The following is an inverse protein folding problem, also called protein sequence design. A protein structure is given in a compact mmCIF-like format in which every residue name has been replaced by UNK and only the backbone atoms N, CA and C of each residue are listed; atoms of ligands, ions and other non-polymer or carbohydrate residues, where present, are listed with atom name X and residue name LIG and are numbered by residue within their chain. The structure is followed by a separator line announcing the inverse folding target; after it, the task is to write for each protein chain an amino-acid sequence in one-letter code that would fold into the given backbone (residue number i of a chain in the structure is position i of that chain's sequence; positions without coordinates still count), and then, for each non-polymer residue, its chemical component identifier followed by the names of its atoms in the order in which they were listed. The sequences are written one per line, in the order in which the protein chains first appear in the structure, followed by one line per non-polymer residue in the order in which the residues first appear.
data_IF_472659907676
#
_entry.id   IF_472659907676
#
_cell.length_a   1.000
_cell.length_b   1.000
_cell.length_c   1.000
_cell.angle_alpha   90.00
_cell.angle_beta   90.00
_cell.angle_gamma   90.00
#
_symmetry.space_group_name_H-M   'P 1'
#
loop_
_entity.id
_entity.type
_entity.pdbx_description
1 polymer ?
#
# COMPACT_ATOMS: atom_id res chain seq x y z
N UNK A 1 -20.80 26.64 20.92
CA UNK A 1 -22.66 26.21 20.75
C UNK A 1 -23.23 27.24 22.00
N UNK A 2 -22.66 27.00 23.12
CA UNK A 2 -23.50 27.86 24.62
C UNK A 2 -23.06 29.22 24.70
N UNK A 3 -21.67 29.53 24.11
CA UNK A 3 -21.34 31.16 24.21
C UNK A 3 -21.99 31.41 22.95
N UNK A 4 -22.17 30.99 21.66
CA UNK A 4 -23.02 31.50 20.71
C UNK A 4 -24.26 31.89 20.57
N UNK A 5 -24.87 31.10 21.84
CA UNK A 5 -26.34 31.68 22.46
C UNK A 5 -26.31 32.70 23.03
N UNK A 6 -25.30 33.17 23.57
CA UNK A 6 -25.61 34.47 24.64
C UNK A 6 -25.12 35.49 23.91
N UNK A 7 -24.06 35.38 22.71
CA UNK A 7 -23.47 36.57 21.69
C UNK A 7 -24.10 36.91 20.81
N UNK A 8 -25.31 36.14 20.85
CA UNK A 8 -26.10 36.13 19.55
C UNK A 8 -27.36 37.39 18.97
N UNK A 9 -26.98 37.76 18.04
CA UNK A 9 -28.07 38.82 16.95
C UNK A 9 -28.87 39.05 17.98
N UNK A 10 -29.87 39.49 18.91
CA UNK A 10 -30.90 40.16 19.61
C UNK A 10 -30.45 39.99 21.41
N UNK A 11 -29.40 39.67 21.65
CA UNK A 11 -29.02 40.17 23.31
C UNK A 11 -29.09 41.60 22.83
N UNK A 12 -29.70 42.03 24.26
CA UNK A 12 -29.95 43.86 24.98
C UNK A 12 -28.74 44.50 25.25
N UNK A 13 -27.56 43.56 26.12
CA UNK A 13 -27.05 43.65 26.99
C UNK A 13 -24.81 44.12 25.61
N UNK A 14 -24.86 44.93 26.36
CA UNK A 14 -23.80 45.92 25.44
C UNK A 14 -22.39 44.93 25.57
N UNK A 15 -22.29 43.78 26.82
CA UNK A 15 -21.57 43.31 27.02
C UNK A 15 -21.80 42.08 27.61
N UNK A 16 -20.95 40.38 27.33
CA UNK A 16 -21.31 39.57 27.53
C UNK A 16 -20.17 38.66 28.41
N UNK A 17 -20.15 38.61 29.58
CA UNK A 17 -19.28 38.10 30.73
C UNK A 17 -19.50 36.54 30.97
N UNK A 18 -18.55 35.86 30.32
CA UNK A 18 -18.59 34.13 30.59
C UNK A 18 -17.15 33.90 31.49
N UNK A 19 -17.68 33.26 32.47
CA UNK A 19 -17.07 32.75 33.62
C UNK A 19 -16.82 31.41 33.51
N UNK A 20 -16.07 30.72 33.31
CA UNK A 20 -15.64 28.98 33.30
C UNK A 20 -14.62 28.81 34.72
N UNK A 21 -15.06 27.75 35.42
CA UNK A 21 -14.65 27.40 36.63
C UNK A 21 -14.35 26.15 36.38
N UNK A 22 -12.80 26.39 36.70
CA UNK A 22 -12.08 24.73 36.40
C UNK A 22 -11.95 24.31 37.83
N UNK A 23 -11.55 23.30 38.05
CA UNK A 23 -11.29 23.06 40.01
C UNK A 23 -9.72 22.72 39.17
N UNK A 24 -8.73 23.11 40.49
CA UNK A 24 -7.52 22.45 40.27
C UNK A 24 -7.29 20.88 40.70
N UNK A 25 -6.33 20.69 39.95
CA UNK A 25 -6.08 19.03 40.00
C UNK A 25 -7.01 18.21 39.01
N UNK A 26 -8.39 18.99 38.48
CA UNK A 26 -8.89 17.75 37.97
C UNK A 26 -8.55 17.86 36.28
N UNK A 27 -9.37 17.08 36.01
CA UNK A 27 -9.61 16.75 34.59
C UNK A 27 -10.20 17.85 33.79
N UNK A 28 -10.81 18.43 33.90
CA UNK A 28 -11.43 20.20 33.64
C UNK A 28 -10.65 20.83 32.82
N UNK A 29 -9.04 21.06 33.43
CA UNK A 29 -7.96 21.64 32.96
C UNK A 29 -7.54 21.10 31.70
N UNK A 30 -7.41 19.67 31.55
CA UNK A 30 -6.70 19.56 30.18
C UNK A 30 -8.19 19.20 29.13
N UNK A 31 -9.55 19.12 29.75
CA UNK A 31 -10.10 19.21 28.71
C UNK A 31 -10.28 20.55 27.95
N UNK A 32 -10.16 21.53 28.90
CA UNK A 32 -9.98 23.41 28.05
C UNK A 32 -9.09 23.06 27.44
N UNK A 33 -7.36 22.69 27.90
CA UNK A 33 -6.41 22.70 26.70
C UNK A 33 -6.60 22.13 25.77
N UNK A 34 -7.28 20.82 25.36
CA UNK A 34 -7.58 20.14 24.46
C UNK A 34 -8.75 21.11 23.67
N UNK A 35 -9.56 21.50 23.97
CA UNK A 35 -10.46 22.46 23.50
C UNK A 35 -10.00 23.66 22.54
N UNK A 36 -9.12 24.33 23.40
CA UNK A 36 -8.33 25.60 23.00
C UNK A 36 -7.53 25.42 21.74
N UNK A 37 -6.50 24.20 22.31
CA UNK A 37 -5.53 23.43 20.86
C UNK A 37 -6.80 23.18 19.59
N UNK A 38 -8.05 22.70 19.53
CA UNK A 38 -9.11 22.37 18.39
C UNK A 38 -9.28 23.60 17.96
N UNK A 39 -9.65 24.50 18.36
CA UNK A 39 -9.97 25.77 18.49
C UNK A 39 -8.93 26.69 17.58
N UNK A 40 -7.95 26.51 18.07
CA UNK A 40 -6.96 27.35 17.26
C UNK A 40 -6.29 26.49 16.43
N UNK A 41 -6.70 25.14 16.01
CA UNK A 41 -6.55 24.73 14.29
C UNK A 41 -7.55 25.01 14.10
N UNK A 42 -8.69 24.90 13.89
CA UNK A 42 -9.58 25.33 13.28
C UNK A 42 -10.24 26.48 12.54
N UNK A 43 -9.57 27.66 13.38
CA UNK A 43 -9.03 28.81 13.15
C UNK A 43 -8.12 29.40 12.59
N UNK A 44 -6.91 28.65 12.10
CA UNK A 44 -5.96 28.34 11.39
C UNK A 44 -6.08 27.78 9.89
N UNK A 45 -7.00 26.70 9.86
CA UNK A 45 -8.08 26.03 8.70
C UNK A 45 -8.20 27.26 8.33
N UNK A 46 -9.96 27.73 8.74
CA UNK A 46 -10.47 29.11 8.39
C UNK A 46 -9.39 30.19 7.52
N UNK A 47 -8.21 30.61 8.55
CA UNK A 47 -7.84 31.54 7.80
C UNK A 47 -7.09 31.46 6.35
N UNK A 48 -6.61 29.59 6.19
CA UNK A 48 -6.30 29.50 4.77
C UNK A 48 -4.69 30.62 4.69
N UNK A 49 -4.03 30.25 5.57
CA UNK A 49 -2.96 30.66 5.89
C UNK A 49 -1.60 29.61 4.86
N UNK A 50 -1.24 30.22 3.88
CA UNK A 50 -0.87 29.26 2.43
C UNK A 50 0.39 28.99 3.25
N UNK A 51 0.96 29.28 4.28
CA UNK A 51 2.85 29.13 5.03
C UNK A 51 2.28 27.87 5.37
N UNK A 52 1.13 27.35 6.33
CA UNK A 52 0.91 25.95 7.07
C UNK A 52 1.18 25.05 6.02
N UNK A 53 1.74 24.68 5.98
CA UNK A 53 1.80 23.33 4.82
C UNK A 53 1.94 22.01 5.67
N UNK A 54 1.87 21.99 6.91
CA UNK A 54 1.61 20.76 7.89
C UNK A 54 1.13 21.25 9.03
N UNK A 55 -0.28 20.18 9.71
CA UNK A 55 -1.09 20.26 10.57
C UNK A 55 -1.06 19.53 11.81
N UNK A 56 -0.18 20.17 12.66
CA UNK A 56 -0.65 18.44 13.82
C UNK A 56 -1.85 17.71 13.55
N UNK A 57 -1.94 16.60 13.75
CA UNK A 57 -3.55 15.84 13.88
C UNK A 57 -3.72 15.92 14.64
N UNK A 58 -4.71 16.67 15.83
CA UNK A 58 -4.83 16.88 17.03
C UNK A 58 -5.86 15.67 17.25
N UNK A 59 -5.95 14.49 15.83
CA UNK A 59 -7.07 13.68 16.68
C UNK A 59 -5.92 12.41 17.07
N UNK A 60 -5.40 12.71 16.90
CA UNK A 60 -3.95 11.93 17.76
C UNK A 60 -3.99 11.72 19.15
N UNK A 61 -4.38 12.84 20.00
CA UNK A 61 -4.68 13.07 20.89
C UNK A 61 -5.93 12.29 21.64
N UNK A 62 -5.63 11.62 21.38
CA UNK A 62 -7.32 10.09 22.62
C UNK A 62 -6.51 10.19 23.46
N UNK A 63 -7.15 10.83 24.68
CA UNK A 63 -7.01 10.46 26.07
C UNK A 63 -6.64 9.23 26.38
N UNK A 64 -5.48 8.71 26.41
CA UNK A 64 -5.13 7.18 26.67
C UNK A 64 -5.35 7.24 28.17
N UNK A 65 -5.91 6.13 28.68
CA UNK A 65 -6.30 6.59 30.11
C UNK A 65 -5.10 6.72 31.14
N UNK A 66 -4.12 6.66 30.50
CA UNK A 66 -3.03 7.08 31.30
C UNK A 66 -2.41 8.58 31.46
N UNK A 67 -3.09 9.36 30.66
CA UNK A 67 -3.61 10.72 31.07
C UNK A 67 -4.31 10.72 31.77
N UNK A 68 -5.76 10.34 31.30
CA UNK A 68 -6.46 10.43 32.59
C UNK A 68 -6.45 10.04 34.35
N UNK A 69 -5.70 8.95 34.34
CA UNK A 69 -5.39 8.99 35.44
C UNK A 69 -4.29 9.70 35.75
N UNK A 70 -3.03 9.80 35.37
CA UNK A 70 -2.20 10.82 35.92
C UNK A 70 -2.62 12.25 36.07
N UNK A 71 -3.73 12.71 35.55
CA UNK A 71 -4.38 14.18 35.98
C UNK A 71 -4.82 13.51 37.25
N UNK A 72 -5.75 12.50 37.16
CA UNK A 72 -6.43 12.16 38.83
C UNK A 72 -5.79 12.36 39.72
N UNK A 73 -4.27 11.60 39.50
CA UNK A 73 -3.71 11.53 41.06
C UNK A 73 -2.50 12.59 41.28
N UNK A 74 -2.75 13.31 40.43
CA UNK A 74 -1.97 15.06 40.64
C UNK A 74 -0.22 14.71 40.55
N UNK A 75 0.17 13.71 40.38
CA UNK A 75 1.62 12.97 40.24
C UNK A 75 2.08 13.58 38.60
N UNK A 76 2.85 15.13 38.61
CA UNK A 76 3.44 15.95 37.64
C UNK A 76 4.26 14.26 36.71
N UNK A 77 4.80 13.70 37.33
CA UNK A 77 5.51 12.53 36.68
C UNK A 77 4.99 11.59 35.81
N UNK A 78 3.48 11.08 35.74
CA UNK A 78 2.67 10.36 35.33
C UNK A 78 2.35 11.17 34.79
N UNK A 79 1.60 12.67 34.58
CA UNK A 79 1.79 13.72 33.11
C UNK A 79 2.88 13.56 32.20
N UNK A 80 3.90 13.76 32.70
CA UNK A 80 5.09 13.76 31.75
C UNK A 80 5.45 12.34 31.14
N UNK A 81 5.33 11.36 31.95
CA UNK A 81 5.05 9.96 31.62
C UNK A 81 3.84 9.85 29.92
N UNK A 82 3.34 10.30 30.44
CA UNK A 82 1.87 9.89 29.56
C UNK A 82 2.16 11.04 27.68
N UNK A 83 2.83 11.82 28.18
CA UNK A 83 3.43 13.03 27.20
C UNK A 83 4.53 12.21 26.56
N UNK A 84 5.53 12.22 26.69
CA UNK A 84 6.85 11.56 26.03
C UNK A 84 6.25 10.09 25.96
N UNK A 85 5.28 9.19 26.70
CA UNK A 85 4.77 7.79 25.80
C UNK A 85 3.93 8.61 24.28
N UNK A 86 3.47 9.14 24.38
CA UNK A 86 2.99 9.73 23.24
C UNK A 86 3.73 10.43 22.15
N UNK A 87 4.26 11.01 22.11
CA UNK A 87 5.63 11.48 21.65
C UNK A 87 6.41 9.88 20.88
N UNK A 88 6.90 9.60 22.05
CA UNK A 88 7.27 8.33 21.46
C UNK A 88 6.86 7.25 20.66
N UNK A 89 5.64 7.34 20.85
CA UNK A 89 4.37 6.63 19.80
C UNK A 89 4.00 7.23 18.42
N UNK A 90 4.14 8.67 18.37
CA UNK A 90 4.45 9.36 16.93
C UNK A 90 5.66 9.28 16.60
N UNK A 91 6.82 9.49 16.90
CA UNK A 91 8.08 9.19 16.38
C UNK A 91 8.22 7.56 15.67
N UNK A 92 7.84 6.65 16.53
CA UNK A 92 7.54 5.43 15.86
C UNK A 92 6.63 5.02 14.92
N UNK A 93 5.38 5.57 15.19
CA UNK A 93 4.38 5.46 13.86
C UNK A 93 5.38 5.97 12.88
N UNK A 94 6.17 7.21 12.58
CA UNK A 94 6.89 8.44 11.45
C UNK A 94 7.99 6.84 10.61
N UNK A 95 8.85 6.44 11.88
CA UNK A 95 9.72 5.23 12.05
C UNK A 95 9.68 4.47 11.09
N UNK A 96 8.12 4.01 11.34
CA UNK A 96 7.34 2.48 10.58
C UNK A 96 6.93 3.12 9.13
N UNK A 97 6.59 4.52 9.20
CA UNK A 97 6.17 4.91 7.67
C UNK A 97 7.25 5.45 6.99
N UNK A 98 8.40 5.34 7.30
CA UNK A 98 9.67 5.11 6.80
C UNK A 98 10.29 4.43 6.27
N UNK A 99 10.35 3.12 6.91
CA UNK A 99 11.10 1.76 6.92
C UNK A 99 9.76 1.76 5.67
N UNK A 100 8.28 1.50 5.76
CA UNK A 100 7.50 0.99 4.45
C UNK A 100 8.23 1.80 3.00
N UNK A 101 8.06 3.27 3.34
CA UNK A 101 9.11 3.98 2.00
C UNK A 101 9.99 3.07 2.03
N UNK A 102 10.67 3.25 2.27
CA UNK A 102 12.64 2.50 1.98
C UNK A 102 11.77 0.93 1.10
N UNK A 103 11.12 0.27 1.60
CA UNK A 103 10.88 -0.86 1.13
C UNK A 103 10.16 -0.97 0.01
N UNK A 104 8.90 0.05 -0.12
CA UNK A 104 8.39 0.36 -1.73
C UNK A 104 9.34 0.55 -2.48
N UNK A 105 10.75 1.94 -2.31
CA UNK A 105 11.64 2.11 -2.94
C UNK A 105 12.47 0.89 -3.49
N UNK A 106 12.77 0.14 -2.76
CA UNK A 106 13.71 -0.95 -3.16
C UNK A 106 12.56 -1.82 -4.31
N UNK A 107 11.80 -2.16 -3.92
CA UNK A 107 10.63 -3.03 -4.96
C UNK A 107 10.37 -1.58 -6.31
N UNK A 108 10.33 -0.98 -6.40
CA UNK A 108 10.45 0.00 -6.81
C UNK A 108 11.89 0.03 -8.20
N UNK A 109 12.93 0.21 -7.39
CA UNK A 109 14.37 0.29 -8.06
C UNK A 109 14.72 -1.05 -9.02
N UNK A 110 13.52 -3.06 -8.29
CA UNK A 110 14.06 -3.69 -8.53
C UNK A 110 12.97 -3.93 -9.79
N UNK A 111 11.93 -3.60 -9.99
CA UNK A 111 10.85 -3.11 -11.14
C UNK A 111 11.47 -2.54 -12.21
N UNK A 112 11.74 -1.25 -11.92
CA UNK A 112 12.34 -0.63 -12.72
C UNK A 112 13.97 -1.21 -13.37
N UNK A 113 14.81 -2.00 -12.65
CA UNK A 113 15.70 -2.56 -13.33
C UNK A 113 15.11 -3.64 -14.69
N UNK A 114 14.53 -4.68 -13.90
CA UNK A 114 13.95 -5.95 -14.91
C UNK A 114 13.37 -5.16 -16.00
N UNK A 115 12.16 -4.07 -16.19
CA UNK A 115 11.72 -3.21 -17.53
C UNK A 115 12.96 -2.54 -18.25
N UNK A 116 13.97 -2.58 -17.49
CA UNK A 116 14.77 -1.34 -18.07
C UNK A 116 16.10 -2.46 -19.21
N UNK A 117 16.34 -3.57 -18.15
CA UNK A 117 16.48 -4.90 -18.97
C UNK A 117 15.76 -5.62 -20.22
N UNK A 118 14.66 -5.89 -19.71
CA UNK A 118 13.44 -5.82 -21.25
C UNK A 118 13.03 -5.29 -22.10
N UNK A 119 13.47 -3.69 -22.05
CA UNK A 119 12.93 -3.00 -22.57
C UNK A 119 14.66 -2.68 -24.03
N UNK A 120 15.46 -2.93 -23.30
CA UNK A 120 16.92 -2.93 -24.09
C UNK A 120 16.77 -4.04 -24.82
N UNK A 121 16.56 -5.28 -24.40
CA UNK A 121 16.44 -6.20 -25.24
C UNK A 121 15.34 -6.16 -26.29
N UNK A 122 13.98 -5.76 -26.31
CA UNK A 122 13.07 -5.58 -27.20
C UNK A 122 13.10 -4.21 -27.94
N UNK A 123 14.11 -3.29 -27.46
CA UNK A 123 14.58 -1.98 -28.68
C UNK A 123 15.42 -2.81 -29.55
N UNK A 124 16.26 -3.67 -28.74
CA UNK A 124 17.44 -3.91 -29.73
C UNK A 124 16.63 -5.37 -31.41
N UNK A 125 15.61 -5.79 -30.35
CA UNK A 125 14.82 -6.40 -31.93
C UNK A 125 13.98 -5.55 -32.67
N UNK A 126 13.48 -5.10 -32.15
CA UNK A 126 12.49 -3.78 -32.84
C UNK A 126 13.41 -3.42 -33.53
N UNK A 127 14.25 -2.64 -33.31
CA UNK A 127 15.56 -1.93 -34.54
C UNK A 127 16.02 -2.93 -35.43
N UNK A 128 16.25 -4.38 -35.44
CA UNK A 128 16.22 -5.19 -36.82
C UNK A 128 15.03 -5.51 -36.98
N UNK A 129 14.03 -5.66 -36.82
CA UNK A 129 13.04 -5.81 -37.06
C UNK A 129 12.16 -4.51 -38.17
N UNK A 130 12.16 -3.63 -37.43
CA UNK A 130 12.30 -2.39 -38.62
C UNK A 130 13.14 -2.20 -39.91
N UNK A 131 14.36 -2.11 -40.13
CA UNK A 131 15.29 -2.16 -40.66
C UNK A 131 14.97 -3.75 -41.95
N UNK A 132 14.08 -4.38 -41.66
CA UNK A 132 13.32 -5.30 -42.90
C UNK A 132 12.13 -5.30 -42.92
N UNK A 133 11.43 -3.94 -42.30
CA UNK A 133 9.89 -3.93 -42.47
C UNK A 133 9.77 -3.09 -43.77
N UNK A 134 8.94 -4.21 -44.45
CA UNK A 134 8.36 -3.08 -45.94
C UNK A 134 7.06 -2.69 -45.63
N UNK A 135 6.69 -1.68 -45.80
CA UNK A 135 5.52 -0.93 -45.86
C UNK A 135 4.17 -2.43 -46.60
N UNK A 136 3.16 -2.72 -46.08
CA UNK A 136 1.84 -3.26 -46.58
C UNK A 136 1.04 -3.01 -46.93
N UNK A 137 1.07 -1.21 -46.98
CA UNK A 137 -0.25 -0.25 -46.89
C UNK A 137 -1.39 -0.59 -48.33
N UNK A 138 -2.46 -0.05 -48.42
CA UNK A 138 -3.13 -0.23 -49.25
C UNK A 138 -2.45 -1.13 -50.69
N UNK A 139 -1.97 -0.51 -51.50
CA UNK A 139 -1.41 -1.74 -53.00
C UNK A 139 -0.23 -2.10 -53.04
N UNK A 140 0.48 -1.70 -52.14
CA UNK A 140 1.75 -2.70 -51.51
C UNK A 140 1.40 -3.72 -50.43
N UNK A 141 0.14 -4.61 -50.44
CA UNK A 141 -0.16 -5.10 -49.68
C UNK A 141 0.35 -6.60 -50.49
N UNK A 142 1.96 -7.41 -49.55
CA UNK A 142 1.49 -8.53 -49.88
C UNK A 142 2.31 -9.13 -48.82
N UNK A 143 1.52 -10.51 -49.01
CA UNK A 143 1.48 -11.59 -48.14
C UNK A 143 2.07 -13.04 -48.66
N UNK A 144 2.36 -13.66 -47.94
CA UNK A 144 3.03 -14.87 -48.45
C UNK A 144 2.19 -16.11 -47.25
N UNK A 145 1.44 -17.15 -47.89
CA UNK A 145 0.71 -18.10 -47.33
C UNK A 145 1.15 -19.23 -47.80
N UNK A 146 2.00 -20.57 -46.78
CA UNK A 146 2.58 -21.31 -47.30
C UNK A 146 4.01 -21.04 -48.33
N UNK A 147 3.49 -20.98 -49.80
CA UNK A 147 4.71 -20.79 -50.74
C UNK A 147 3.86 -19.98 -51.04
N UNK A 148 2.76 -19.80 -51.52
CA UNK A 148 1.98 -18.62 -52.45
C UNK A 148 2.17 -17.34 -52.15
N UNK A 149 2.34 -16.44 -52.95
CA UNK A 149 2.60 -15.02 -52.38
C UNK A 149 0.88 -14.23 -52.92
N UNK A 150 0.66 -13.47 -52.18
CA UNK A 150 -1.01 -13.05 -52.64
C UNK A 150 -0.81 -11.41 -52.22
N UNK A 151 -1.60 -10.81 -53.26
CA UNK A 151 -1.45 -9.11 -53.22
C UNK A 151 -3.04 -8.82 -52.88
N UNK A 152 -3.75 -9.39 -52.64
CA UNK A 152 -5.28 -8.80 -52.45
C UNK A 152 -5.67 -9.04 -50.75
N UNK A 153 -6.21 -9.04 -49.79
CA UNK A 153 -5.96 -9.37 -48.53
C UNK A 153 -7.45 -10.47 -48.22
N UNK A 154 -8.53 -10.49 -49.64
CA UNK A 154 -9.39 -11.24 -49.65
C UNK A 154 -9.21 -12.84 -49.75
N UNK A 155 -7.97 -12.57 -50.63
CA UNK A 155 -7.42 -14.24 -51.31
C UNK A 155 -6.35 -14.30 -50.00
N UNK A 156 -5.86 -13.52 -49.36
CA UNK A 156 -5.47 -13.84 -48.31
C UNK A 156 -5.94 -14.76 -47.25
N UNK A 157 -7.67 -13.79 -47.01
CA UNK A 157 -8.06 -15.01 -45.58
C UNK A 157 -8.29 -15.69 -46.25
N UNK A 158 -8.64 -16.58 -47.74
CA UNK A 158 -8.71 -17.89 -48.01
C UNK A 158 -7.75 -18.56 -47.92
N UNK A 159 -6.91 -17.96 -48.33
CA UNK A 159 -5.67 -18.66 -48.25
C UNK A 159 -5.18 -19.20 -46.65
N UNK A 160 -4.98 -18.16 -45.78
CA UNK A 160 -5.19 -18.62 -44.12
C UNK A 160 -6.26 -19.62 -43.71
N UNK A 161 -6.94 -19.78 -44.38
CA UNK A 161 -8.10 -20.50 -43.75
C UNK A 161 -7.70 -22.05 -44.41
N UNK A 162 -7.24 -22.20 -45.71
CA UNK A 162 -6.95 -23.30 -46.53
C UNK A 162 -5.67 -23.86 -45.97
N UNK A 163 -5.15 -23.21 -45.56
CA UNK A 163 -3.81 -23.57 -44.82
C UNK A 163 -3.95 -23.79 -43.44
N UNK A 164 -4.70 -22.98 -43.06
CA UNK A 164 -4.56 -23.79 -41.35
C UNK A 164 -5.97 -25.52 -41.17
N UNK A 165 -6.49 -25.31 -42.16
CA UNK A 165 -7.61 -27.13 -42.39
C UNK A 165 -6.42 -28.10 -42.99
N UNK A 166 -5.16 -27.36 -43.57
CA UNK A 166 -4.75 -28.64 -44.14
C UNK A 166 -3.66 -28.79 -42.96
N UNK A 167 -2.93 -28.41 -42.24
CA UNK A 167 -2.18 -28.25 -41.77
C UNK A 167 -2.78 -28.43 -39.87
N UNK A 168 -4.19 -29.03 -40.25
CA UNK A 168 -5.04 -29.36 -39.25
C UNK A 168 -4.80 -28.59 -37.93
N UNK A 169 -4.92 -26.94 -38.21
CA UNK A 169 -4.50 -26.08 -36.78
C UNK A 169 -5.22 -26.49 -35.57
N UNK A 170 -7.16 -26.70 -35.94
CA UNK A 170 -7.75 -27.25 -34.82
C UNK A 170 -7.20 -28.51 -34.25
N UNK A 171 -6.62 -29.51 -34.34
CA UNK A 171 -5.48 -30.60 -34.00
C UNK A 171 -4.15 -30.62 -33.46
N UNK A 172 -3.54 -29.09 -33.07
CA UNK A 172 -2.51 -28.79 -33.10
C UNK A 172 -2.04 -28.61 -31.56
N UNK A 173 -1.31 -29.24 -30.75
CA UNK A 173 -0.86 -29.50 -29.50
C UNK A 173 -0.76 -28.30 -29.20
N UNK A 174 -1.35 -27.94 -27.26
CA UNK A 174 -1.27 -26.95 -26.83
C UNK A 174 0.22 -26.93 -26.36
N UNK A 175 1.06 -25.61 -26.41
CA UNK A 175 2.34 -25.43 -25.57
C UNK A 175 3.26 -26.37 -26.52
N UNK A 176 3.01 -26.65 -27.82
CA UNK A 176 3.67 -27.17 -29.37
C UNK A 176 4.61 -25.57 -29.76
N UNK A 177 5.13 -25.57 -30.08
CA UNK A 177 6.79 -24.73 -30.83
C UNK A 177 5.10 -24.38 -31.79
N UNK A 178 5.58 -22.89 -32.09
CA UNK A 178 5.22 -22.10 -32.94
C UNK A 178 5.26 -22.44 -34.90
N UNK A 179 4.39 -22.75 -35.05
CA UNK A 179 4.52 -22.81 -36.85
C UNK A 179 4.45 -21.97 -37.78
N UNK A 180 5.32 -21.86 -38.65
CA UNK A 180 5.20 -21.27 -39.85
C UNK A 180 3.75 -21.39 -41.07
N UNK A 181 3.18 -20.05 -40.47
CA UNK A 181 2.04 -19.47 -41.68
C UNK A 181 2.73 -19.19 -43.10
N UNK A 182 3.16 -17.93 -43.43
CA UNK A 182 3.92 -17.37 -44.17
C UNK A 182 4.74 -16.55 -43.99
N UNK A 183 4.14 -15.10 -44.41
CA UNK A 183 5.15 -13.90 -44.01
C UNK A 183 4.55 -12.91 -44.78
N UNK A 184 4.76 -11.57 -43.96
CA UNK A 184 3.99 -10.40 -44.12
C UNK A 184 5.35 -9.40 -44.41
N UNK A 185 5.02 -8.01 -44.69
CA UNK A 185 6.13 -6.91 -44.83
C UNK A 185 7.93 -7.18 -44.28
N UNK A 186 8.16 -8.61 -44.84
CA UNK A 186 9.53 -9.20 -44.87
C UNK A 186 9.68 -9.93 -42.57
N UNK A 187 8.43 -10.03 -42.42
CA UNK A 187 8.55 -11.11 -41.11
C UNK A 187 7.80 -12.22 -41.38
N UNK A 188 8.28 -13.40 -40.54
CA UNK A 188 7.43 -14.56 -40.67
C UNK A 188 6.88 -14.53 -39.61
N UNK A 189 5.38 -14.62 -40.36
CA UNK A 189 3.97 -14.98 -39.46
C UNK A 189 4.64 -16.62 -38.89
N UNK A 190 3.93 -16.62 -37.62
CA UNK A 190 3.87 -17.54 -36.73
C UNK A 190 2.70 -17.87 -36.19
N UNK A 191 2.08 -19.02 -36.21
CA UNK A 191 0.80 -19.51 -35.45
C UNK A 191 1.15 -21.04 -34.15
N UNK A 192 0.77 -20.78 -33.41
CA UNK A 192 0.60 -21.11 -31.98
C UNK A 192 -1.04 -21.55 -31.48
N UNK A 193 -1.51 -22.74 -30.79
CA UNK A 193 -2.51 -22.99 -30.50
C UNK A 193 -1.65 -22.78 -28.70
N UNK A 194 -3.06 -22.08 -28.44
CA UNK A 194 -3.73 -21.38 -26.63
C UNK A 194 -4.48 -21.68 -25.86
N UNK A 195 -4.86 -21.86 -25.08
CA UNK A 195 -6.03 -21.78 -24.10
C UNK A 195 -5.52 -20.18 -23.04
N UNK A 196 -7.00 -19.84 -23.62
CA UNK A 196 -7.45 -18.99 -23.10
C UNK A 196 -8.36 -19.18 -21.86
N UNK A 197 -7.84 -19.41 -20.52
CA UNK A 197 -8.29 -19.37 -19.18
C UNK A 197 -9.14 -18.17 -18.66
N UNK A 198 -10.64 -17.84 -18.95
CA UNK A 198 -11.14 -17.65 -18.65
C UNK A 198 -12.55 -17.64 -17.62
N UNK A 199 -11.93 -18.60 -16.55
CA UNK A 199 -12.12 -19.17 -15.40
C UNK A 199 -13.46 -19.54 -15.64
N UNK A 200 -14.62 -19.76 -16.59
CA UNK A 200 -15.41 -20.29 -17.05
C UNK A 200 -16.13 -21.21 -18.87
N UNK A 201 -14.78 -20.70 -19.37
CA UNK A 201 -14.64 -21.54 -20.87
C UNK A 201 -13.54 -21.50 -21.17
N UNK A 202 -13.25 -22.91 -21.83
CA UNK A 202 -11.78 -23.42 -22.26
C UNK A 202 -12.20 -22.65 -24.15
N UNK A 203 -11.64 -21.47 -24.01
CA UNK A 203 -12.20 -21.11 -25.43
C UNK A 203 -10.83 -21.54 -26.48
N UNK A 204 -10.95 -22.15 -27.37
CA UNK A 204 -10.18 -22.90 -28.22
C UNK A 204 -9.35 -21.52 -28.67
N UNK A 205 -8.24 -20.73 -28.40
CA UNK A 205 -7.55 -19.82 -29.03
C UNK A 205 -6.29 -19.88 -30.07
N UNK A 206 -5.82 -19.06 -30.92
CA UNK A 206 -5.02 -18.74 -31.51
C UNK A 206 -4.44 -17.73 -31.10
N UNK A 207 -3.08 -18.15 -31.33
CA UNK A 207 -2.06 -17.00 -31.12
C UNK A 207 -1.46 -16.72 -32.90
N UNK A 208 -1.54 -15.52 -33.34
CA UNK A 208 -0.57 -15.26 -34.81
C UNK A 208 0.79 -14.02 -33.78
N UNK A 209 1.84 -14.28 -34.24
CA UNK A 209 2.96 -13.37 -34.02
C UNK A 209 3.67 -12.82 -35.26
N UNK A 210 4.45 -11.59 -35.60
CA UNK A 210 5.67 -11.84 -36.51
C UNK A 210 6.91 -12.38 -35.74
N UNK A 211 7.55 -13.03 -36.06
CA UNK A 211 8.47 -13.82 -35.85
C UNK A 211 9.82 -12.98 -35.61
N UNK A 212 10.50 -12.90 -34.05
CA UNK A 212 11.45 -11.82 -33.34
C UNK A 212 10.99 -10.36 -33.42
N UNK A 213 9.53 -10.16 -33.41
CA UNK A 213 9.14 -8.67 -33.21
C UNK A 213 8.12 -9.01 -31.93
N UNK A 214 8.76 -8.24 -30.82
CA UNK A 214 8.25 -8.17 -29.13
C UNK A 214 6.86 -7.38 -29.78
N UNK A 215 5.69 -8.04 -28.84
CA UNK A 215 4.71 -7.33 -28.60
C UNK A 215 3.61 -7.28 -30.07
N UNK A 216 4.37 -8.45 -30.81
CA UNK A 216 3.36 -8.72 -32.29
C UNK A 216 2.21 -9.69 -32.38
N UNK A 217 2.11 -10.15 -30.97
CA UNK A 217 1.21 -11.11 -30.68
C UNK A 217 -0.37 -11.04 -31.08
N UNK A 218 -0.79 -11.75 -31.70
CA UNK A 218 -2.57 -11.24 -31.33
C UNK A 218 -3.57 -12.60 -31.13
N UNK A 219 -3.97 -12.90 -30.36
CA UNK A 219 -5.28 -13.90 -29.85
C UNK A 219 -6.43 -13.61 -31.06
N UNK A 220 -6.88 -14.79 -31.62
CA UNK A 220 -7.96 -15.17 -32.35
C UNK A 220 -8.73 -16.42 -31.74
N UNK A 221 -9.63 -16.04 -31.83
CA UNK A 221 -10.95 -17.32 -32.01
C UNK A 221 -10.24 -18.05 -33.08
N UNK A 222 -10.45 -19.69 -32.61
CA UNK A 222 -9.87 -21.01 -33.64
C UNK A 222 -11.05 -20.84 -34.92
N UNK A 223 -12.47 -20.32 -34.41
CA UNK A 223 -13.25 -20.13 -35.64
C UNK A 223 -13.14 -19.07 -36.53
N UNK A 224 -12.29 -17.87 -36.63
CA UNK A 224 -11.87 -16.87 -37.13
C UNK A 224 -10.50 -17.26 -38.03
N UNK A 225 -9.85 -18.50 -37.36
CA UNK A 225 -8.76 -18.81 -38.40
C UNK A 225 -9.54 -19.99 -39.31
N UNK A 226 -10.37 -20.77 -38.84
CA UNK A 226 -11.20 -21.89 -39.73
C UNK A 226 -12.38 -21.08 -40.83
N UNK A 227 -12.29 -19.66 -40.93
CA UNK A 227 -13.46 -18.93 -41.69
C UNK A 227 -12.64 -17.98 -42.44
N UNK A 228 -12.63 -17.71 -43.79
CA UNK A 228 -12.12 -16.87 -43.98
C UNK A 228 -12.20 -15.04 -43.48
N UNK A 229 -11.70 -14.56 -43.24
CA UNK A 229 -11.67 -13.34 -41.83
C UNK A 229 -10.17 -12.12 -42.60
N UNK A 230 -11.13 -11.08 -43.07
CA UNK A 230 -10.45 -9.90 -43.50
C UNK A 230 -9.57 -9.55 -42.06
N UNK A 231 -10.31 -9.57 -40.91
CA UNK A 231 -9.88 -9.25 -40.01
C UNK A 231 -8.58 -9.62 -39.18
N UNK A 232 -8.15 -11.36 -39.60
CA UNK A 232 -7.35 -11.37 -39.61
C UNK A 232 -5.70 -10.83 -40.20
N UNK A 233 -5.92 -10.50 -41.59
CA UNK A 233 -5.19 -10.09 -42.19
C UNK A 233 -4.98 -8.70 -41.83
N UNK A 234 -6.24 -8.15 -41.41
CA UNK A 234 -5.81 -6.67 -40.85
C UNK A 234 -4.49 -6.50 -39.47
N UNK A 235 -5.28 -7.32 -38.91
CA UNK A 235 -4.21 -7.65 -37.72
C UNK A 235 -2.68 -7.39 -37.77
N UNK A 236 -2.80 -8.66 -38.58
CA UNK A 236 -1.06 -9.03 -39.04
C UNK A 236 -0.77 -7.34 -39.48
N UNK A 237 -1.34 -6.86 -40.94
CA UNK A 237 -1.37 -5.51 -41.57
C UNK A 237 -0.77 -4.91 -40.67
N UNK A 238 -1.54 -4.50 -39.70
CA UNK A 238 -1.48 -3.18 -38.78
C UNK A 238 -0.12 -3.50 -37.61
N UNK A 239 -0.04 -4.87 -37.02
CA UNK A 239 1.03 -5.48 -36.20
C UNK A 239 2.51 -4.94 -37.11
N UNK A 240 2.70 -5.09 -38.24
CA UNK A 240 3.51 -5.38 -39.15
C UNK A 240 3.81 -3.27 -39.41
N UNK A 241 2.75 -2.75 -39.60
CA UNK A 241 3.28 -1.57 -39.99
C UNK A 241 3.64 -0.81 -38.74
N UNK A 242 3.29 -1.11 -37.29
CA UNK A 242 3.02 -0.53 -36.18
C UNK A 242 4.54 -0.55 -35.36
N UNK A 243 5.56 -1.46 -36.01
CA UNK A 243 6.76 -1.55 -35.91
C UNK A 243 7.65 -0.27 -35.50
N UNK A 244 7.77 0.08 -36.32
CA UNK A 244 8.45 1.45 -35.76
C UNK A 244 7.82 2.31 -34.49
N UNK A 245 6.14 2.61 -34.65
CA UNK A 245 5.67 2.91 -33.25
C UNK A 245 6.00 2.58 -31.96
N UNK A 246 6.38 1.13 -32.08
CA UNK A 246 6.78 0.42 -31.15
C UNK A 246 8.16 0.74 -30.51
N UNK A 247 9.04 0.66 -31.48
CA UNK A 247 10.04 0.69 -31.54
C UNK A 247 10.32 2.15 -30.40
N UNK A 248 9.74 3.33 -31.02
CA UNK A 248 9.82 4.58 -30.39
C UNK A 248 8.66 4.59 -28.92
N UNK A 249 8.06 3.46 -28.67
CA UNK A 249 6.93 3.74 -27.08
C UNK A 249 8.09 2.45 -26.32
N UNK A 250 8.95 1.97 -27.26
CA UNK A 250 9.94 1.26 -25.94
C UNK A 250 11.33 1.99 -25.61
N UNK A 251 11.40 2.65 -26.54
CA UNK A 251 12.58 3.92 -26.12
C UNK A 251 11.88 4.91 -25.11
N UNK A 252 11.09 5.17 -25.00
CA UNK A 252 10.27 6.15 -24.16
C UNK A 252 9.68 5.12 -22.90
N UNK A 253 9.80 3.95 -22.94
CA UNK A 253 9.47 2.94 -21.85
C UNK A 253 10.68 3.23 -21.40
N UNK A 254 11.60 2.77 -22.03
CA UNK A 254 13.57 2.26 -21.41
C UNK A 254 14.02 3.66 -20.82
N UNK A 255 13.38 4.88 -21.09
CA UNK A 255 14.04 6.57 -20.66
C UNK A 255 13.09 6.65 -19.06
N UNK A 256 11.81 6.81 -19.08
CA UNK A 256 11.05 6.34 -18.42
C UNK A 256 11.35 5.74 -16.55
N UNK A 257 12.02 4.33 -17.17
CA UNK A 257 12.31 3.28 -16.11
C UNK A 257 13.88 3.60 -15.43
N UNK A 258 14.28 4.25 -16.55
CA UNK A 258 15.90 4.81 -16.20
C UNK A 258 15.76 6.12 -15.23
N UNK A 259 14.96 6.80 -15.39
CA UNK A 259 14.36 7.72 -14.42
C UNK A 259 14.07 7.74 -13.02
N UNK A 260 12.82 6.94 -12.83
CA UNK A 260 12.47 5.94 -12.31
C UNK A 260 13.46 5.39 -11.03
N UNK A 261 14.58 4.28 -11.98
CA UNK A 261 15.47 3.77 -11.08
C UNK A 261 16.58 4.84 -10.90
N UNK A 262 17.13 5.42 -11.54
CA UNK A 262 17.87 6.56 -10.40
C UNK A 262 17.49 7.72 -9.47
N UNK A 263 15.96 7.85 -9.81
CA UNK A 263 15.32 8.83 -8.43
C UNK A 263 15.00 7.25 -7.07
N UNK A 264 14.77 6.09 -7.79
CA UNK A 264 14.50 5.50 -6.41
C UNK A 264 15.76 5.06 -5.55
N UNK A 265 17.16 4.74 -6.47
CA UNK A 265 18.68 4.64 -6.26
C UNK A 265 19.19 5.93 -5.25
N UNK A 266 18.76 7.22 -5.87
CA UNK A 266 19.23 8.40 -4.84
C UNK A 266 18.62 8.69 -3.21
N UNK A 267 17.08 7.81 -3.24
CA UNK A 267 16.36 7.59 -2.29
C UNK A 267 16.69 6.75 -1.15
N UNK A 268 17.05 5.38 -1.43
CA UNK A 268 16.95 4.29 -0.76
C UNK A 268 18.26 4.56 0.30
N UNK A 269 18.19 4.11 1.40
CA UNK A 269 19.12 4.19 2.73
C UNK A 269 19.31 5.36 2.82
N UNK A 270 18.21 6.75 2.41
CA UNK A 270 18.35 7.77 3.41
C UNK A 270 17.94 7.74 5.00
N UNK A 271 18.43 7.78 5.40
CA UNK A 271 17.88 7.32 7.25
C UNK A 271 17.25 8.53 7.67
N UNK A 272 16.31 7.98 8.40
CA UNK A 272 14.91 8.38 9.08
C UNK A 272 15.34 9.41 9.67
N UNK A 273 15.17 10.99 9.59
CA UNK A 273 15.43 12.36 9.70
C UNK A 273 14.88 12.66 11.49
N UNK A 274 13.61 11.72 12.26
CA UNK A 274 13.50 11.82 13.41
C UNK A 274 14.33 10.97 14.53
N UNK A 275 15.27 10.12 13.71
CA UNK A 275 16.17 9.60 14.66
C UNK A 275 16.75 9.37 15.68
N UNK A 276 17.04 10.51 15.67
CA UNK A 276 17.59 11.26 17.42
C UNK A 276 16.84 11.67 18.08
N UNK A 277 15.46 11.90 17.91
CA UNK A 277 14.41 12.43 18.45
C UNK A 277 13.30 11.60 19.51
N UNK A 278 13.80 10.57 18.08
CA UNK A 278 13.10 9.16 18.94
C UNK A 278 13.60 8.38 20.18
N UNK A 279 15.18 8.72 19.76
CA UNK A 279 16.15 7.93 21.05
C UNK A 279 16.32 8.59 22.25
N UNK A 280 15.87 10.08 22.00
CA UNK A 280 15.84 11.21 23.06
C UNK A 280 14.74 10.80 23.77
N UNK A 281 13.74 10.94 23.04
CA UNK A 281 12.19 10.59 23.35
C UNK A 281 12.08 9.16 24.31
N UNK A 282 12.87 8.29 24.09
CA UNK A 282 12.79 6.61 24.64
C UNK A 282 13.63 6.86 26.40
N UNK A 283 14.88 7.54 25.73
CA UNK A 283 15.32 8.12 26.71
C UNK A 283 15.15 8.66 27.92
N UNK A 284 14.14 9.74 27.90
CA UNK A 284 13.26 10.25 28.53
C UNK A 284 12.10 10.05 29.36
N UNK A 285 11.44 8.77 28.41
CA UNK A 285 10.74 7.40 29.18
C UNK A 285 11.46 6.68 29.98
N UNK A 286 12.22 5.74 29.63
CA UNK A 286 12.57 5.63 30.83
C UNK A 286 13.36 5.50 32.04
N UNK A 287 14.03 7.17 31.52
CA UNK A 287 14.46 8.25 33.27
C UNK A 287 13.23 8.19 33.94
N UNK A 288 12.01 8.63 33.40
CA UNK A 288 10.89 8.76 34.01
C UNK A 288 10.55 7.38 34.68
N UNK A 289 10.35 6.45 34.12
CA UNK A 289 9.73 5.24 34.31
C UNK A 289 10.87 4.77 35.73
N UNK A 290 11.86 4.67 35.64
CA UNK A 290 12.96 4.50 36.97
C UNK A 290 12.71 5.79 37.72
N UNK A 291 12.07 6.94 37.91
CA UNK A 291 11.97 7.63 38.92
C UNK A 291 10.84 7.76 39.53
N UNK A 292 9.84 7.21 38.96
CA UNK A 292 8.07 6.46 39.11
C UNK A 292 8.35 5.21 39.83
N UNK A 293 9.47 4.24 39.28
CA UNK A 293 9.56 3.03 40.04
C UNK A 293 10.55 3.37 41.94
N UNK A 294 11.63 4.16 41.92
CA UNK A 294 12.22 4.79 42.90
C UNK A 294 11.33 5.56 44.02
N UNK A 295 10.18 6.21 43.55
CA UNK A 295 9.48 6.66 44.39
C UNK A 295 8.10 5.74 44.90
N UNK A 296 7.97 4.61 44.26
CA UNK A 296 7.24 3.84 45.02
C UNK A 296 7.14 3.01 45.68
N UNK A 297 9.17 2.13 45.84
CA UNK A 297 9.66 1.40 46.84
C UNK A 297 9.55 2.26 48.61
N UNK A 298 9.87 3.09 48.45
CA UNK A 298 9.14 3.66 49.88
C UNK A 298 7.66 3.28 50.41
N UNK A 299 7.16 3.43 49.61
CA UNK A 299 5.42 3.43 49.78
C UNK A 299 5.16 1.89 50.74
N UNK A 300 5.74 1.16 49.84
CA UNK A 300 5.53 -0.68 50.02
C UNK A 300 6.36 -1.03 51.15
N UNK A 301 7.36 -0.07 51.37
CA UNK A 301 7.85 -0.62 52.85
C UNK A 301 7.14 -0.18 53.99
N UNK A 302 6.45 1.50 53.98
CA UNK A 302 5.72 1.78 54.72
C UNK A 302 4.19 0.67 55.22
N UNK A 303 3.90 0.44 53.97
CA UNK A 303 2.79 -0.55 53.99
C UNK A 303 3.23 -1.64 55.05
N UNK A 304 4.06 -2.33 54.86
CA UNK A 304 4.69 -3.63 54.88
C UNK A 304 4.62 -3.50 56.86
N UNK A 305 5.44 -2.36 56.84
CA UNK A 305 5.47 -1.50 58.07
C UNK A 305 4.42 -1.84 59.20
N UNK A 306 3.52 -0.91 58.72
CA UNK A 306 1.80 -1.07 59.40
C UNK A 306 1.33 -2.61 59.48
N UNK A 307 1.31 -3.17 58.43
CA UNK A 307 0.86 -4.77 58.77
C UNK A 307 1.36 -5.44 59.78
N UNK A 308 2.51 -4.78 60.48
CA UNK A 308 3.33 -6.38 61.13
C UNK A 308 2.11 -6.86 62.10
N UNK A 309 1.44 -7.94 62.78
CA UNK A 309 0.88 -7.79 63.73
C UNK A 309 1.73 -7.54 65.11
N UNK A 310 1.10 -6.33 66.01
CA UNK A 310 1.28 -6.66 67.25
C UNK A 310 1.42 -7.39 68.15
N UNK A 311 1.90 -8.93 68.07
CA UNK A 311 2.36 -9.43 69.33
C UNK A 311 2.10 -9.28 70.78
N UNK A 312 1.33 -8.70 71.47
CA UNK A 312 1.83 -8.61 73.29
C UNK A 312 0.88 -9.41 73.46
N UNK A 313 1.33 -10.20 73.83
CA UNK A 313 0.99 -10.49 75.71
C UNK A 313 -0.11 -10.56 76.29
N UNK A 314 -0.55 -11.97 76.64
CA UNK A 314 -1.29 -11.75 78.08
C UNK A 314 -1.27 -13.75 78.36
N UNK A 315 -0.63 -14.06 79.53
CA UNK A 315 -1.45 -14.94 79.69
C UNK A 315 -2.14 -15.42 80.65
N UNK A 316 -3.32 -16.11 81.05
CA UNK A 316 -3.17 -16.83 82.03
C UNK A 316 -4.43 -18.13 81.51
N UNK A 317 -4.79 -19.06 82.37
CA UNK A 317 -5.43 -20.07 81.68
C UNK A 317 -7.05 -20.69 82.99
N UNK A 318 -7.81 -21.27 82.16
CA UNK A 318 -8.52 -21.75 83.97
C UNK A 318 -9.58 -22.78 82.76
N UNK A 319 -9.48 -24.31 82.64
CA UNK A 319 -10.07 -25.12 83.32
C UNK A 319 -11.71 -25.73 82.85
N UNK A 320 -11.39 -26.62 81.67
CA UNK A 320 -12.69 -27.58 82.02
C UNK A 320 -13.90 -27.35 82.26
N UNK A 321 -14.57 -28.14 80.89
CA UNK A 321 -16.19 -28.14 81.03
C UNK A 321 -16.54 -29.16 80.05
N UNK A 322 -16.70 -30.37 80.38
CA UNK A 322 -17.01 -31.68 79.09
C UNK A 322 -18.80 -31.37 78.98
N UNK A 323 -19.17 -31.40 77.68
CA UNK A 323 -19.93 -33.00 77.55
C UNK A 323 -20.94 -33.01 76.12
N UNK A 324 -20.56 -33.46 75.62
CA UNK A 324 -21.82 -34.58 74.64
C UNK A 324 -22.39 -34.44 73.88
N UNK A 325 -22.46 -35.00 72.85
CA UNK A 325 -22.91 -35.89 71.62
C UNK A 325 -23.97 -35.04 71.29
N UNK A 326 -23.50 -35.40 69.55
CA UNK A 326 -24.02 -36.35 68.86
C UNK A 326 -25.66 -35.96 68.08
N UNK A 327 -26.00 -37.02 66.92
CA UNK A 327 -26.28 -36.05 65.61
C UNK A 327 -27.83 -36.16 65.54
N UNK A 328 -28.05 -36.95 64.26
CA UNK A 328 -27.72 -36.24 62.82
C UNK A 328 -29.36 -36.11 61.91
N UNK A 329 -29.33 -35.96 61.16
CA UNK A 329 -30.42 -36.28 60.01
C UNK A 329 -30.78 -35.02 59.08
N UNK A 330 -30.31 -35.44 57.42
CA UNK A 330 -31.37 -35.41 56.74
C UNK A 330 -32.27 -35.14 56.44
N UNK A 331 -32.25 -33.83 55.67
CA UNK A 331 -33.09 -34.61 53.80
C UNK A 331 -32.14 -33.52 52.78
#
# INVERSE_FOLDING_TARGET
QREGRAIRQGNQNAEVSVYRYLTEGSFDGYTWQTIARKEGMVNQVMRGDPNVLEMEDVSDMQLSAGVATAIGSGNPLLLEKAEIDQEVGKLRRRQAAHNRSQAALMATRDRSRLTTSEATTDIALLQRASERTVSVEGDAFRMTVGEHTITKRADAADAITSWAARENVAMMSIGREPVKLGSIGGHDVLISRQNNHDGRDLRRMVALELAGVPGSQSMHKLEDILKPSLGTVRVLENKTNAIPDRLLGRQKTLEEARETLASAEANIGKPFADAEALEQARARAADIDQQLADAAEPEKENEAAEQAPSTQSAAEPVTQGECRSEPPHTA
#
